data_IF_806648537738
#
_entry.id   IF_806648537738
#
_cell.length_a   1.000
_cell.length_b   1.000
_cell.length_c   1.000
_cell.angle_alpha   90.00
_cell.angle_beta   90.00
_cell.angle_gamma   90.00
#
_symmetry.space_group_name_H-M   'P 1'
#
loop_
_entity.id
_entity.type
_entity.pdbx_description
1 polymer ?
#
# COMPACT_ATOMS: atom_id res chain seq x y z
N UNK A 1 34.34 -38.31 -27.76
CA UNK A 1 34.28 -37.94 -26.04
C UNK A 1 33.22 -36.56 -25.97
N UNK A 2 32.62 -37.34 -25.72
CA UNK A 2 31.65 -36.58 -25.57
C UNK A 2 31.58 -35.23 -24.13
N UNK A 3 31.48 -34.14 -24.19
CA UNK A 3 31.74 -33.52 -23.26
C UNK A 3 30.72 -33.06 -22.49
N UNK A 4 30.67 -33.60 -21.24
CA UNK A 4 29.69 -33.75 -20.38
C UNK A 4 29.21 -32.08 -20.25
N UNK A 5 27.98 -31.56 -20.93
CA UNK A 5 27.64 -30.23 -20.23
C UNK A 5 26.86 -30.17 -18.81
N UNK A 6 27.72 -30.63 -17.92
CA UNK A 6 27.17 -30.54 -16.24
C UNK A 6 26.70 -29.37 -15.45
N UNK A 7 27.05 -27.96 -16.37
CA UNK A 7 26.45 -27.24 -16.03
C UNK A 7 24.72 -26.48 -15.99
N UNK A 8 24.50 -26.49 -15.40
CA UNK A 8 22.50 -26.14 -15.07
C UNK A 8 22.83 -24.67 -15.31
N UNK A 9 23.52 -24.45 -15.60
CA UNK A 9 23.91 -22.83 -14.99
C UNK A 9 22.68 -21.96 -16.32
N UNK A 10 22.68 -22.44 -17.49
CA UNK A 10 21.98 -21.99 -18.63
C UNK A 10 20.10 -21.96 -18.33
N UNK A 11 19.89 -23.26 -17.27
CA UNK A 11 18.60 -23.36 -17.07
C UNK A 11 17.71 -22.52 -16.08
N UNK A 12 18.60 -21.49 -15.32
CA UNK A 12 18.40 -20.82 -14.07
C UNK A 12 18.10 -19.31 -14.64
N UNK A 13 18.59 -19.40 -16.21
CA UNK A 13 18.22 -18.12 -16.62
C UNK A 13 16.79 -17.91 -16.94
N UNK A 14 16.23 -16.68 -16.12
CA UNK A 14 14.70 -16.40 -16.17
C UNK A 14 14.64 -15.47 -17.68
N UNK A 15 14.26 -16.35 -18.80
CA UNK A 15 14.50 -15.82 -20.24
C UNK A 15 12.79 -14.90 -20.37
N UNK A 16 12.18 -15.31 -19.75
CA UNK A 16 10.59 -14.56 -19.57
C UNK A 16 10.57 -13.23 -19.11
N UNK A 17 11.60 -12.65 -18.71
CA UNK A 17 12.08 -11.78 -18.22
C UNK A 17 12.50 -10.53 -19.33
N UNK A 18 12.96 -11.01 -20.42
CA UNK A 18 12.99 -10.66 -21.57
C UNK A 18 12.28 -10.46 -22.57
N UNK A 19 11.06 -11.25 -22.45
CA UNK A 19 9.88 -11.03 -23.32
C UNK A 19 8.92 -10.08 -23.59
N UNK A 20 8.69 -9.32 -24.87
CA UNK A 20 8.32 -8.60 -25.00
C UNK A 20 6.76 -8.01 -25.47
N UNK A 21 6.37 -9.07 -25.09
CA UNK A 21 4.75 -9.83 -24.30
C UNK A 21 4.54 -9.16 -23.36
N UNK A 22 5.24 -9.02 -22.37
CA UNK A 22 4.88 -9.00 -21.21
C UNK A 22 4.51 -7.82 -20.83
N UNK A 23 3.28 -7.81 -20.16
CA UNK A 23 3.01 -6.31 -19.39
C UNK A 23 4.00 -5.49 -19.19
N UNK A 24 4.41 -4.70 -19.74
CA UNK A 24 5.01 -3.38 -19.11
C UNK A 24 3.91 -2.84 -18.69
N UNK A 25 4.23 -2.34 -17.43
CA UNK A 25 3.78 -1.02 -16.63
C UNK A 25 3.91 0.39 -17.79
N UNK A 26 2.60 0.62 -18.24
CA UNK A 26 2.87 1.90 -19.23
C UNK A 26 3.70 2.91 -17.98
N UNK A 27 4.72 3.57 -18.81
CA UNK A 27 4.95 5.10 -17.79
C UNK A 27 4.00 5.61 -17.62
N UNK A 28 2.78 6.10 -17.07
CA UNK A 28 1.84 7.08 -16.78
C UNK A 28 2.38 8.23 -15.65
N UNK A 29 3.47 8.61 -16.09
CA UNK A 29 4.14 9.76 -15.10
C UNK A 29 4.69 8.90 -13.92
N UNK A 30 5.47 8.36 -14.71
CA UNK A 30 6.81 7.79 -13.65
C UNK A 30 7.03 9.21 -12.60
N UNK A 31 6.53 9.11 -11.28
CA UNK A 31 7.38 9.54 -9.95
C UNK A 31 8.35 7.84 -9.90
N UNK A 32 9.30 8.29 -10.65
CA UNK A 32 10.70 7.99 -10.38
C UNK A 32 10.60 6.34 -9.55
N UNK A 33 10.52 4.59 -9.22
CA UNK A 33 10.78 4.37 -8.69
C UNK A 33 11.95 4.81 -7.27
N UNK A 34 12.11 5.44 -6.75
CA UNK A 34 12.94 6.19 -5.86
C UNK A 34 13.19 5.46 -4.46
N UNK A 35 13.23 3.99 -4.89
CA UNK A 35 13.72 3.60 -3.35
C UNK A 35 13.03 3.52 -2.20
N UNK A 36 13.00 3.60 -1.10
CA UNK A 36 11.84 3.71 -0.06
C UNK A 36 11.90 5.24 -0.26
N UNK A 37 11.26 5.65 -0.51
CA UNK A 37 10.90 7.34 -0.35
C UNK A 37 10.90 7.98 1.16
N UNK A 38 11.77 8.66 1.89
CA UNK A 38 11.74 9.51 2.57
C UNK A 38 10.41 9.58 2.74
N UNK A 39 9.90 10.18 1.83
CA UNK A 39 8.94 11.40 2.03
C UNK A 39 7.50 10.30 2.10
N UNK A 40 7.53 9.12 1.52
CA UNK A 40 6.22 8.69 2.03
C UNK A 40 6.28 8.22 3.58
N UNK A 41 7.48 7.60 3.59
CA UNK A 41 7.71 6.91 5.59
C UNK A 41 7.46 8.30 6.53
N UNK A 42 7.49 9.25 5.90
CA UNK A 42 7.86 10.38 6.90
C UNK A 42 6.24 10.99 7.11
N UNK A 43 5.52 10.56 6.02
CA UNK A 43 4.25 11.16 5.57
C UNK A 43 3.14 10.12 6.63
N UNK A 44 3.56 8.61 6.30
CA UNK A 44 2.75 7.67 7.36
C UNK A 44 3.06 7.73 8.18
N UNK A 45 4.39 8.30 8.99
CA UNK A 45 4.54 8.61 10.38
C UNK A 45 3.55 9.78 11.42
N UNK A 46 3.68 10.32 10.21
CA UNK A 46 2.73 11.60 10.32
C UNK A 46 1.09 10.96 10.94
N UNK A 47 0.51 10.73 9.99
CA UNK A 47 -0.92 10.25 9.71
C UNK A 47 -1.10 9.29 10.68
N UNK A 48 0.37 8.02 10.94
CA UNK A 48 -0.40 7.27 12.04
C UNK A 48 -0.61 8.11 13.37
N UNK A 49 0.52 8.73 13.78
CA UNK A 49 0.57 9.61 14.99
C UNK A 49 -0.79 10.67 15.39
N UNK A 50 -1.14 11.02 14.06
CA UNK A 50 -2.45 11.80 13.99
C UNK A 50 -4.07 10.76 13.78
N UNK A 51 -3.68 9.63 14.15
CA UNK A 51 -5.12 8.45 13.57
C UNK A 51 -4.78 8.46 15.30
N UNK A 52 -3.96 7.80 16.02
CA UNK A 52 -3.82 7.14 17.29
C UNK A 52 -3.76 8.53 18.34
N UNK A 53 -3.47 9.57 17.79
CA UNK A 53 -4.03 10.85 18.93
C UNK A 53 -5.16 11.12 19.34
N UNK A 54 -6.25 10.88 18.06
CA UNK A 54 -7.60 11.10 18.21
C UNK A 54 -8.75 10.46 18.92
N UNK A 55 -9.02 10.52 19.69
CA UNK A 55 -9.92 9.94 20.72
C UNK A 55 -10.88 9.11 19.99
N UNK A 56 -11.03 7.99 20.25
CA UNK A 56 -11.83 7.29 19.63
C UNK A 56 -13.52 7.39 19.12
N UNK A 57 -13.87 8.37 20.39
CA UNK A 57 -15.06 9.11 20.33
C UNK A 57 -15.14 10.05 19.01
N UNK A 58 -14.09 10.43 18.46
CA UNK A 58 -14.21 11.32 17.34
C UNK A 58 -13.92 11.17 16.79
N UNK A 59 -14.18 9.96 16.18
CA UNK A 59 -13.53 9.52 15.22
C UNK A 59 -14.79 9.44 14.26
N UNK A 60 -15.30 9.39 14.62
CA UNK A 60 -17.13 9.38 13.63
C UNK A 60 -17.03 10.51 13.41
N UNK A 61 -16.89 11.28 13.91
CA UNK A 61 -17.29 12.85 13.06
C UNK A 61 -15.80 13.39 12.38
N UNK A 62 -14.62 12.79 12.42
CA UNK A 62 -13.65 13.49 12.09
C UNK A 62 -13.89 12.76 10.72
N UNK A 63 -14.11 11.29 10.27
CA UNK A 63 -14.52 10.58 9.52
C UNK A 63 -15.86 11.09 8.27
N UNK A 64 -16.83 11.82 8.92
CA UNK A 64 -17.90 11.76 8.20
C UNK A 64 -17.39 13.43 7.84
N UNK A 65 -16.38 14.18 7.96
CA UNK A 65 -16.19 15.66 7.26
C UNK A 65 -14.74 15.06 6.28
N UNK A 66 -14.40 14.35 6.14
CA UNK A 66 -13.95 13.46 4.76
C UNK A 66 -14.49 14.12 3.20
N UNK A 67 -13.68 14.28 2.27
CA UNK A 67 -14.40 13.90 1.43
C UNK A 67 -14.00 12.33 0.63
N UNK A 68 -14.89 12.02 -0.32
CA UNK A 68 -14.89 10.25 -0.80
C UNK A 68 -13.25 9.72 -1.29
N UNK A 69 -12.56 10.73 -1.80
CA UNK A 69 -11.12 10.87 -1.97
C UNK A 69 -10.03 10.50 -0.95
N UNK A 70 -10.90 11.85 0.03
CA UNK A 70 -10.30 11.38 1.22
C UNK A 70 -10.24 10.22 2.09
N UNK A 71 -11.31 9.44 2.18
CA UNK A 71 -11.97 8.25 2.39
C UNK A 71 -11.03 7.42 1.95
N UNK A 72 -10.61 7.52 0.23
CA UNK A 72 -10.14 6.35 -0.18
C UNK A 72 -8.45 6.55 0.37
N UNK A 73 -7.79 8.13 0.33
CA UNK A 73 -6.60 8.03 0.94
C UNK A 73 -6.19 7.49 2.54
N UNK A 74 -7.23 7.72 3.16
CA UNK A 74 -7.32 7.44 4.70
C UNK A 74 -7.10 5.87 4.89
N UNK A 75 -8.20 4.86 3.52
CA UNK A 75 -8.11 3.53 3.78
C UNK A 75 -6.56 3.07 3.62
N UNK A 76 -6.22 3.65 2.27
CA UNK A 76 -4.36 3.45 2.15
C UNK A 76 -3.27 3.58 3.13
N UNK A 77 -3.42 4.14 4.07
CA UNK A 77 -3.04 4.65 5.27
C UNK A 77 -3.23 3.53 6.14
N UNK A 78 -4.58 3.30 6.49
CA UNK A 78 -5.11 2.73 7.17
C UNK A 78 -4.63 0.70 6.99
N UNK A 79 -4.30 0.91 5.41
CA UNK A 79 -3.80 -0.37 5.00
C UNK A 79 -1.90 -0.73 5.52
N UNK A 80 -1.44 0.13 5.14
CA UNK A 80 0.12 0.37 5.06
C UNK A 80 0.14 0.97 6.84
N UNK A 81 -0.55 1.39 7.33
CA UNK A 81 -0.54 1.07 9.39
C UNK A 81 -0.43 -0.15 9.94
N UNK A 82 -0.91 -0.83 9.36
CA UNK A 82 -1.02 -2.65 9.42
C UNK A 82 -0.04 -3.07 9.39
N UNK A 83 0.75 -2.67 8.57
CA UNK A 83 1.91 -3.43 8.20
C UNK A 83 2.92 -2.99 9.34
N UNK A 84 2.65 -2.12 10.15
CA UNK A 84 3.84 -1.37 11.10
C UNK A 84 2.96 -1.42 12.39
N UNK A 85 2.54 -2.19 13.05
CA UNK A 85 1.81 -2.27 14.44
C UNK A 85 3.30 -1.93 15.92
N UNK A 86 2.41 -1.38 16.26
CA UNK A 86 3.08 -0.83 17.26
C UNK A 86 1.46 -1.05 18.64
N UNK A 87 2.55 -0.83 19.97
CA UNK A 87 1.44 -1.61 20.98
C UNK A 87 0.20 -0.59 21.15
N UNK A 88 -0.99 -0.92 21.10
CA UNK A 88 -2.24 -0.39 21.29
C UNK A 88 -2.48 0.04 19.75
N UNK A 89 -1.85 -0.09 18.52
CA UNK A 89 -2.36 1.07 16.96
C UNK A 89 -3.26 -0.08 16.44
N UNK A 90 -3.09 -1.38 16.04
CA UNK A 90 -3.73 -2.00 15.46
C UNK A 90 -5.70 -2.15 15.69
N UNK A 91 -5.74 -2.40 17.26
CA UNK A 91 -7.17 -2.27 17.52
C UNK A 91 -7.44 -0.63 17.50
N UNK A 92 -6.73 0.10 17.61
CA UNK A 92 -7.03 1.55 17.20
C UNK A 92 -7.71 1.90 15.52
N UNK A 93 -6.73 1.80 14.96
CA UNK A 93 -6.81 1.05 13.26
C UNK A 93 -8.23 0.79 12.77
N UNK A 94 -8.00 -0.46 13.54
CA UNK A 94 -9.57 -1.27 13.44
C UNK A 94 -11.13 -0.20 13.52
N UNK A 95 -10.93 0.80 15.00
CA UNK A 95 -11.93 1.22 14.74
C UNK A 95 -12.17 2.59 13.50
N UNK A 96 -10.82 3.05 12.94
CA UNK A 96 -10.54 3.75 12.21
C UNK A 96 -11.37 3.23 10.92
N UNK A 97 -10.86 2.45 10.49
CA UNK A 97 -11.06 1.31 9.10
C UNK A 97 -12.73 0.92 9.52
N UNK A 98 -13.16 0.66 10.45
CA UNK A 98 -14.96 0.44 10.65
C UNK A 98 -15.67 1.67 10.30
N UNK A 99 -15.23 2.85 10.46
CA UNK A 99 -15.77 4.19 10.53
C UNK A 99 -15.62 5.08 8.93
N UNK A 100 -14.35 4.40 8.19
CA UNK A 100 -13.89 5.05 6.93
C UNK A 100 -14.67 3.71 5.91
N UNK A 101 -15.13 2.41 6.55
CA UNK A 101 -15.65 1.57 5.24
C UNK A 101 -17.10 1.94 5.78
N UNK A 102 -17.82 2.64 6.98
CA UNK A 102 -19.50 2.73 6.55
C UNK A 102 -19.68 4.24 5.89
N UNK A 103 -18.44 4.64 5.14
CA UNK A 103 -18.43 5.78 4.32
C UNK A 103 -18.31 5.53 2.55
N UNK A 104 -16.81 4.94 2.51
CA UNK A 104 -16.44 4.30 1.59
C UNK A 104 -16.81 3.17 1.02
N UNK A 105 -17.61 2.01 1.89
CA UNK A 105 -18.06 0.80 1.45
C UNK A 105 -16.39 0.12 1.13
N UNK A 106 -16.70 -0.93 0.11
CA UNK A 106 -15.64 -2.05 -0.14
C UNK A 106 -15.06 -1.25 -1.15
N UNK A 107 -15.26 -0.33 -1.75
CA UNK A 107 -14.80 0.14 -3.41
C UNK A 107 -13.73 0.97 -2.86
N UNK A 108 -13.80 1.14 -1.39
CA UNK A 108 -12.09 2.19 -1.08
C UNK A 108 -11.55 0.94 -0.82
N UNK A 109 -11.69 -0.55 -0.40
CA UNK A 109 -10.78 -1.01 -0.31
C UNK A 109 -10.06 -1.66 -1.20
N UNK A 110 -11.21 -2.08 -2.27
CA UNK A 110 -11.08 -2.44 -3.34
C UNK A 110 -10.01 -1.70 -4.44
N UNK A 111 -9.55 -0.42 -4.10
CA UNK A 111 -8.83 0.89 -4.40
C UNK A 111 -7.97 0.52 -3.77
N UNK A 112 -7.62 -0.10 -2.40
CA UNK A 112 -6.23 -0.22 -2.09
C UNK A 112 -5.70 -1.08 -2.61
N UNK A 113 -5.97 -2.13 -3.01
CA UNK A 113 -5.56 -3.51 -3.22
C UNK A 113 -5.31 -3.53 -4.68
N UNK A 114 -6.07 -2.53 -5.46
CA UNK A 114 -6.21 -2.73 -7.37
C UNK A 114 -4.65 -1.33 -7.08
N UNK A 115 -4.23 -0.66 -6.11
CA UNK A 115 -3.42 0.56 -6.37
C UNK A 115 -2.15 -0.28 -5.99
N UNK A 116 -1.19 0.83 -7.47
CA UNK A 116 0.28 0.26 -7.85
C UNK A 116 1.11 1.19 -7.12
N UNK A 117 0.91 2.61 -6.73
CA UNK A 117 1.31 3.11 -6.01
C UNK A 117 1.20 3.04 -4.74
N UNK A 118 2.35 2.73 -3.98
CA UNK A 118 2.07 3.39 -2.19
C UNK A 118 1.96 4.62 -1.79
N UNK A 119 1.43 4.64 -0.73
CA UNK A 119 0.99 5.92 0.32
C UNK A 119 2.33 5.67 1.24
#
# INVERSE_FOLDING_TARGET
MAKNTSSSAFRKIDIDQYNEDNFREDEAEQSIPAGPDEGEDNALALTLKVLLAIKSAQIEDAVANLSVDDIDILMKYIYRGFEYPSEGSSGHLLLWHEKAYNIGGSGSIVRVLSDRMKV
#
